data_IF_758409389472
#
_entry.id   IF_758409389472
#
_cell.length_a   1.000
_cell.length_b   1.000
_cell.length_c   1.000
_cell.angle_alpha   90.00
_cell.angle_beta   90.00
_cell.angle_gamma   90.00
#
_symmetry.space_group_name_H-M   'P 1'
#
loop_
_entity.id
_entity.type
_entity.pdbx_description
1 polymer ?
#
# COMPACT_ATOMS: atom_id res chain seq x y z
N UNK A 1 -1.74 3.96 -45.47
CA UNK A 1 -1.87 2.93 -45.08
C UNK A 1 -0.84 3.15 -44.13
N UNK A 2 -1.01 3.07 -42.84
CA UNK A 2 -0.10 2.92 -42.29
C UNK A 2 0.26 1.82 -41.78
N UNK A 3 1.39 1.01 -41.84
CA UNK A 3 1.73 -0.14 -41.34
C UNK A 3 1.02 -0.67 -39.89
N UNK A 4 0.41 -1.37 -40.18
CA UNK A 4 -0.28 -1.83 -38.29
C UNK A 4 1.14 -2.31 -37.83
N UNK A 5 2.01 -2.88 -37.74
CA UNK A 5 3.19 -3.55 -37.52
C UNK A 5 4.14 -2.81 -36.71
N UNK A 6 3.99 -1.32 -36.97
CA UNK A 6 4.56 -0.58 -36.41
C UNK A 6 3.84 -0.29 -34.72
N UNK A 7 2.68 0.04 -34.88
CA UNK A 7 1.26 0.04 -34.07
C UNK A 7 1.92 -0.78 -32.76
N UNK A 8 1.81 -1.91 -33.01
CA UNK A 8 2.38 -3.44 -32.12
C UNK A 8 3.50 -2.86 -31.08
N UNK A 9 4.50 -2.64 -31.89
CA UNK A 9 6.02 -2.68 -31.25
C UNK A 9 5.65 -1.15 -30.34
N UNK A 10 5.38 -0.32 -30.78
CA UNK A 10 4.81 0.88 -29.88
C UNK A 10 4.06 0.39 -28.77
N UNK A 11 3.41 -0.41 -28.72
CA UNK A 11 2.47 -0.60 -27.75
C UNK A 11 3.40 -1.76 -26.70
N UNK A 12 3.95 -2.72 -27.22
CA UNK A 12 4.83 -3.93 -26.64
C UNK A 12 5.78 -2.76 -25.71
N UNK A 13 6.57 -1.62 -26.39
CA UNK A 13 7.48 -0.96 -25.92
C UNK A 13 6.77 0.00 -24.79
N UNK A 14 5.74 0.83 -25.05
CA UNK A 14 4.79 1.64 -24.40
C UNK A 14 4.76 0.40 -22.67
N UNK A 15 3.99 -0.87 -23.04
CA UNK A 15 3.93 -1.54 -21.70
C UNK A 15 5.33 -2.41 -21.27
N UNK A 16 6.33 -2.52 -21.96
CA UNK A 16 7.78 -2.41 -20.71
C UNK A 16 7.82 -1.54 -20.29
N UNK A 17 7.99 -0.62 -21.00
CA UNK A 17 8.51 0.78 -20.11
C UNK A 17 7.41 1.69 -18.86
N UNK A 18 6.28 1.29 -18.88
CA UNK A 18 5.56 1.31 -17.69
C UNK A 18 5.27 0.28 -17.02
N UNK A 19 6.14 -1.18 -16.97
CA UNK A 19 6.25 -2.11 -16.12
C UNK A 19 7.64 -1.96 -15.56
N UNK A 20 8.89 -1.53 -16.37
CA UNK A 20 10.40 -1.06 -15.88
C UNK A 20 10.27 -0.29 -14.68
N UNK A 21 9.30 0.86 -15.35
CA UNK A 21 9.43 1.96 -14.24
C UNK A 21 8.82 1.71 -12.75
N UNK A 22 7.60 0.74 -12.62
CA UNK A 22 7.01 0.28 -11.61
C UNK A 22 8.06 -0.50 -10.98
N UNK A 23 9.25 -1.39 -11.45
CA UNK A 23 9.79 -2.33 -10.81
C UNK A 23 11.16 -1.99 -10.56
N UNK A 24 12.08 -0.61 -10.03
CA UNK A 24 13.05 -0.25 -9.69
C UNK A 24 13.31 0.09 -8.17
N UNK A 25 13.67 -0.76 -7.36
CA UNK A 25 14.29 -1.52 -6.34
C UNK A 25 14.14 -2.45 -5.76
N UNK A 26 15.19 -3.85 -6.07
CA UNK A 26 15.38 -4.55 -4.97
C UNK A 26 15.75 -3.91 -3.30
N UNK A 27 14.58 -4.35 -2.78
CA UNK A 27 14.39 -3.37 -1.82
C UNK A 27 12.96 -3.11 -1.43
N UNK A 28 12.09 -4.40 -1.55
CA UNK A 28 10.74 -4.27 -1.36
C UNK A 28 9.80 -2.91 -0.74
N UNK A 29 9.58 -2.04 -2.02
CA UNK A 29 9.26 -0.90 -2.27
C UNK A 29 7.36 -1.52 -2.28
N UNK A 30 6.71 -0.67 -1.02
CA UNK A 30 5.39 -0.75 -1.47
C UNK A 30 4.81 -0.13 -3.11
N UNK A 31 3.47 -0.98 -3.03
CA UNK A 31 2.55 -0.81 -4.30
C UNK A 31 1.45 -0.05 -4.31
N UNK A 32 1.21 0.51 -5.06
CA UNK A 32 -0.43 1.30 -5.12
C UNK A 32 -1.37 0.41 -4.92
N UNK A 33 -1.03 -1.18 -5.08
CA UNK A 33 -1.92 -2.06 -4.76
C UNK A 33 -2.07 -1.78 -3.14
N UNK A 34 -0.82 -2.49 -2.55
CA UNK A 34 -1.24 -2.10 -0.95
C UNK A 34 -1.66 -1.22 -0.05
N UNK A 35 -1.03 0.36 -0.71
CA UNK A 35 -1.88 1.30 -0.57
C UNK A 35 -3.76 1.29 -1.04
N UNK A 36 -4.07 0.84 -1.79
CA UNK A 36 -5.69 0.99 -1.69
C UNK A 36 -6.45 0.42 -1.35
N UNK A 37 -5.89 -1.02 -1.11
CA UNK A 37 -5.79 -1.80 0.24
C UNK A 37 -6.06 -1.41 1.56
N UNK A 38 -4.87 -0.79 2.12
CA UNK A 38 -4.99 -0.67 3.07
C UNK A 38 -6.16 0.59 3.13
N UNK A 39 -6.14 1.60 2.21
CA UNK A 39 -7.21 2.83 3.16
C UNK A 39 -8.51 2.49 2.56
N UNK A 40 -8.77 1.01 2.04
CA UNK A 40 -9.74 0.50 2.19
C UNK A 40 -10.41 -0.33 3.27
N UNK A 41 -9.51 -1.39 3.28
CA UNK A 41 -9.49 -2.17 4.88
C UNK A 41 -9.25 -1.67 6.17
N UNK A 42 -8.17 -0.89 5.99
CA UNK A 42 -8.50 0.10 7.54
C UNK A 42 -9.30 1.42 7.77
N UNK A 43 -10.01 1.50 6.94
CA UNK A 43 -10.37 3.09 6.79
C UNK A 43 -11.24 3.57 7.38
N UNK A 44 -11.88 2.83 8.43
CA UNK A 44 -12.18 3.23 9.87
C UNK A 44 -11.09 3.71 11.06
N UNK A 45 -10.21 3.53 10.93
CA UNK A 45 -9.18 3.39 12.26
C UNK A 45 -8.55 4.11 11.69
N UNK A 46 -8.08 4.66 10.44
CA UNK A 46 -7.41 5.69 9.73
C UNK A 46 -7.76 6.84 9.78
N UNK A 47 -8.79 6.95 9.65
CA UNK A 47 -9.73 8.18 9.49
C UNK A 47 -9.00 9.60 10.76
N UNK A 48 -9.50 10.74 10.54
CA UNK A 48 -8.85 11.98 11.74
C UNK A 48 -9.57 11.53 12.33
N UNK A 49 -11.00 11.32 12.93
CA UNK A 49 -11.86 11.43 13.91
C UNK A 49 -12.04 9.62 14.33
N UNK A 50 -10.79 9.01 13.77
CA UNK A 50 -11.99 7.28 13.99
C UNK A 50 -11.37 7.00 14.98
N UNK A 51 -11.62 5.98 15.86
CA UNK A 51 -11.91 5.55 16.82
C UNK A 51 -10.11 5.16 17.55
N UNK A 52 -9.79 5.26 18.65
CA UNK A 52 -8.32 5.22 19.13
C UNK A 52 -8.01 3.69 18.91
N UNK A 53 -9.27 2.95 18.92
CA UNK A 53 -8.87 1.10 19.27
C UNK A 53 -8.49 0.71 17.96
N UNK A 54 -7.78 -0.62 18.16
CA UNK A 54 -7.41 -1.33 17.04
C UNK A 54 -8.22 -2.35 16.68
N UNK A 55 -8.05 -2.45 15.21
CA UNK A 55 -8.74 -3.59 14.79
C UNK A 55 -8.19 -4.85 15.69
N UNK A 56 -9.08 -6.28 15.27
CA UNK A 56 -8.88 -7.28 15.34
C UNK A 56 -7.24 -7.89 14.77
N UNK A 57 -6.75 -8.55 15.44
CA UNK A 57 -5.17 -9.20 14.00
C UNK A 57 -5.57 -10.10 13.27
N UNK A 58 -6.86 -10.43 13.09
CA UNK A 58 -7.63 -11.08 12.04
C UNK A 58 -8.49 -10.31 11.26
N UNK A 59 -8.94 -9.12 11.63
CA UNK A 59 -9.11 -8.59 10.47
C UNK A 59 -8.54 -8.38 9.38
N UNK A 60 -9.37 -7.63 8.25
CA UNK A 60 -8.74 -7.57 6.96
C UNK A 60 -7.77 -6.52 6.79
N UNK A 61 -8.24 -5.64 7.79
CA UNK A 61 -7.39 -4.23 7.85
C UNK A 61 -5.97 -4.73 8.72
N UNK A 62 -5.37 -5.86 9.42
CA UNK A 62 -4.25 -6.38 10.02
C UNK A 62 -4.15 -7.24 8.75
N UNK A 63 -4.55 -7.81 8.37
CA UNK A 63 -3.69 -8.71 6.89
C UNK A 63 -3.57 -7.90 6.00
N UNK A 64 -4.31 -6.57 5.78
CA UNK A 64 -3.17 -6.05 4.57
C UNK A 64 -2.17 -4.86 5.41
N UNK A 65 -1.98 -4.92 6.36
CA UNK A 65 -1.07 -4.39 6.93
C UNK A 65 0.41 -4.92 7.38
N UNK A 66 0.34 -6.49 7.45
CA UNK A 66 1.26 -7.59 7.65
C UNK A 66 1.40 -8.15 6.30
N UNK A 67 0.80 -7.71 4.74
CA UNK A 67 1.44 -7.83 3.86
C UNK A 67 2.47 -6.63 3.61
N UNK A 68 2.44 -5.46 3.95
CA UNK A 68 2.99 -4.56 3.78
C UNK A 68 4.95 -5.25 4.19
N UNK A 69 5.62 -4.72 3.57
CA UNK A 69 7.46 -4.79 3.45
C UNK A 69 7.70 -4.62 4.80
N UNK A 70 8.68 -5.52 5.69
CA UNK A 70 9.04 -5.72 6.63
C UNK A 70 8.23 -4.89 7.99
N UNK A 71 6.56 -4.38 7.52
CA UNK A 71 5.75 -3.84 8.45
C UNK A 71 5.99 -1.87 8.67
N UNK A 72 6.71 -1.53 7.47
CA UNK A 72 7.11 -0.48 7.53
C UNK A 72 6.10 0.30 6.78
N UNK A 73 5.41 0.94 7.74
CA UNK A 73 4.21 1.89 6.92
C UNK A 73 4.75 3.24 6.13
N UNK A 74 5.93 3.49 6.03
CA UNK A 74 6.14 4.87 5.47
C UNK A 74 6.12 4.49 3.80
N UNK A 75 6.40 4.09 3.30
CA UNK A 75 6.05 3.74 2.16
C UNK A 75 4.97 3.79 1.63
N UNK A 76 3.41 3.48 2.45
CA UNK A 76 2.72 3.43 2.08
C UNK A 76 1.83 5.15 2.39
N UNK A 77 2.38 5.78 3.52
CA UNK A 77 2.42 7.13 3.49
C UNK A 77 2.93 8.02 2.52
N UNK A 78 3.85 7.28 1.74
CA UNK A 78 4.53 8.01 0.77
C UNK A 78 3.48 7.77 -0.84
N UNK A 79 3.09 6.92 -0.82
CA UNK A 79 2.02 6.48 -2.01
C UNK A 79 0.61 7.33 -1.76
N UNK A 80 0.78 7.77 -0.92
CA UNK A 80 -0.90 8.86 -0.62
C UNK A 80 -0.80 9.87 -1.61
N UNK A 81 -2.37 9.94 -2.05
CA UNK A 81 -2.53 11.18 -2.79
C UNK A 81 -2.45 12.22 -1.46
N UNK A 82 -2.46 13.73 -2.37
CA UNK A 82 -2.80 14.85 -1.51
C UNK A 82 -4.29 14.64 -1.23
N UNK A 83 -5.23 14.33 -1.37
CA UNK A 83 -6.70 14.60 -1.09
C UNK A 83 -6.60 13.05 0.37
N UNK A 84 -5.86 11.68 -0.01
CA UNK A 84 -6.08 10.90 1.31
C UNK A 84 -5.15 11.47 2.09
N UNK A 85 -3.91 12.23 1.95
CA UNK A 85 -2.99 13.05 3.07
C UNK A 85 -4.29 13.93 4.15
N UNK A 86 -5.15 14.38 3.25
CA UNK A 86 -6.01 15.20 4.16
C UNK A 86 -7.18 14.85 4.74
N UNK A 87 -7.52 13.33 4.18
CA UNK A 87 -8.40 12.69 4.91
C UNK A 87 -8.31 11.57 5.82
N UNK A 88 -6.67 11.00 6.06
CA UNK A 88 -6.68 10.02 7.13
C UNK A 88 -5.12 10.53 7.75
N UNK A 89 -5.21 10.21 9.15
CA UNK A 89 -3.93 10.46 10.05
C UNK A 89 -3.09 9.51 9.77
N UNK A 90 -2.30 9.89 9.39
CA UNK A 90 -0.59 9.39 8.92
C UNK A 90 -0.17 8.78 10.86
N UNK A 91 0.02 9.49 11.23
CA UNK A 91 0.06 8.41 12.55
C UNK A 91 -0.33 7.78 13.38
N UNK A 92 -1.49 7.42 12.57
CA UNK A 92 -2.47 6.08 12.91
C UNK A 92 -2.05 4.70 11.82
N UNK A 93 -1.85 5.24 10.70
CA UNK A 93 -1.39 4.30 9.84
C UNK A 93 -0.10 4.03 10.27
N UNK A 94 0.87 4.32 10.89
CA UNK A 94 2.17 4.21 11.53
C UNK A 94 2.10 3.15 12.17
N UNK A 95 1.35 3.62 13.45
CA UNK A 95 0.96 2.77 14.27
C UNK A 95 0.33 1.31 14.28
N UNK A 96 -0.53 1.17 13.25
CA UNK A 96 -1.26 -0.40 12.84
C UNK A 96 0.05 -0.88 12.32
N UNK A 97 1.24 -0.53 11.62
CA UNK A 97 2.19 -1.79 10.92
C UNK A 97 3.12 -1.69 12.15
N UNK A 98 3.53 -0.58 13.43
CA UNK A 98 4.60 -0.96 14.31
C UNK A 98 4.19 -1.91 15.51
N UNK A 99 2.97 -1.46 15.82
CA UNK A 99 2.27 -1.89 16.81
C UNK A 99 1.19 -2.45 17.16
N UNK A 100 -0.26 -2.21 16.47
CA UNK A 100 -1.53 -2.87 16.57
C UNK A 100 -1.57 -4.29 16.10
N UNK A 101 -0.91 -4.38 14.35
CA UNK A 101 -0.97 -5.32 13.92
C UNK A 101 0.49 -6.15 13.55
N UNK A 102 1.41 -6.29 14.49
CA UNK A 102 2.44 -6.99 14.79
C UNK A 102 2.16 -8.38 15.03
N UNK A 103 2.26 -9.36 14.48
CA UNK A 103 2.43 -10.56 14.76
C UNK A 103 3.15 -10.72 16.59
N UNK A 104 2.08 -10.82 17.36
CA UNK A 104 2.80 -11.04 19.39
C UNK A 104 3.74 -12.53 19.07
N UNK A 105 4.60 -12.16 19.59
CA UNK A 105 5.53 -13.63 19.36
C UNK A 105 4.91 -14.88 20.24
N UNK A 106 4.40 -15.77 19.67
CA UNK A 106 3.87 -17.18 19.74
C UNK A 106 4.76 -17.82 20.95
N UNK A 107 5.07 -17.30 22.44
CA UNK A 107 5.61 -18.11 23.46
C UNK A 107 5.19 -19.72 23.10
N UNK A 108 5.74 -20.15 22.23
CA UNK A 108 6.07 -21.58 22.64
C UNK A 108 7.16 -22.26 22.58
#
# INVERSE_FOLDING_TARGET
MLPAKVSFVFLIVYCAVTFSLGQIAVGEACTVDQRDKITTDCREFIKLKGPVTAPSYTDDCCVAIRAVPNLDMECIIRLLSNKQKKKYDVDKIRRLGSVLCNPHPVMT
#
